data_IF_623880949638
#
_entry.id   IF_623880949638
#
_cell.length_a   1.000
_cell.length_b   1.000
_cell.length_c   1.000
_cell.angle_alpha   90.00
_cell.angle_beta   90.00
_cell.angle_gamma   90.00
#
_symmetry.space_group_name_H-M   'P 1'
#
loop_
_entity.id
_entity.type
_entity.pdbx_description
1 polymer ?
#
# COMPACT_ATOMS: atom_id res chain seq x y z
N UNK A 1 24.70 -3.03 -1.64
CA UNK A 1 23.35 -2.02 -1.41
C UNK A 1 22.87 -1.99 -0.31
N UNK A 2 22.94 -1.34 0.49
CA UNK A 2 22.45 -1.39 2.08
C UNK A 2 20.62 -0.59 1.57
N UNK A 3 19.93 -1.13 2.38
CA UNK A 3 18.60 -0.76 2.48
C UNK A 3 18.07 0.29 3.39
N UNK A 4 18.08 1.36 3.13
CA UNK A 4 18.00 2.20 4.61
C UNK A 4 16.55 2.42 4.77
N UNK A 5 15.58 2.03 4.36
CA UNK A 5 14.03 2.06 4.24
C UNK A 5 13.39 1.73 3.36
N UNK A 6 11.87 1.58 4.09
CA UNK A 6 11.01 0.36 2.86
C UNK A 6 9.60 1.48 3.00
N UNK A 7 8.94 1.65 2.11
CA UNK A 7 7.47 2.42 1.89
C UNK A 7 6.28 1.45 1.13
N UNK A 8 5.21 1.50 1.82
CA UNK A 8 4.20 1.30 0.92
C UNK A 8 3.19 2.40 0.67
N UNK A 9 2.37 2.06 -0.18
CA UNK A 9 1.48 2.74 -0.52
C UNK A 9 0.01 2.17 -0.83
N UNK A 10 -0.56 2.81 -0.71
CA UNK A 10 -2.59 2.53 -0.98
C UNK A 10 -3.49 3.90 -1.19
N UNK A 11 -4.36 3.46 -1.96
CA UNK A 11 -5.19 4.80 -2.40
C UNK A 11 -6.66 4.02 -1.67
N UNK A 12 -6.45 2.57 -0.56
CA UNK A 12 -7.77 2.18 -0.03
C UNK A 12 -7.33 3.03 1.36
N UNK A 13 -8.32 4.09 1.83
CA UNK A 13 -8.40 4.24 3.14
C UNK A 13 -9.23 3.43 3.99
N UNK A 14 -9.90 2.93 3.57
CA UNK A 14 -10.96 1.17 3.91
C UNK A 14 -9.48 -0.09 4.82
N UNK A 15 -8.40 0.13 3.41
CA UNK A 15 -7.68 -1.00 3.97
C UNK A 15 -6.47 -0.68 5.06
N UNK A 16 -6.33 0.66 4.69
CA UNK A 16 -5.71 1.03 5.78
C UNK A 16 -6.43 1.40 7.43
N UNK A 17 -7.46 1.62 6.97
CA UNK A 17 -8.77 1.34 8.26
C UNK A 17 -8.16 0.32 9.18
N UNK A 18 -8.17 -0.61 8.60
CA UNK A 18 -8.30 -2.23 9.11
C UNK A 18 -7.14 -2.80 9.51
N UNK A 19 -6.24 -2.31 9.12
CA UNK A 19 -4.77 -2.76 9.49
C UNK A 19 -4.81 -2.05 10.88
N UNK A 20 -5.03 -0.78 11.16
CA UNK A 20 -5.54 -0.03 12.02
C UNK A 20 -6.23 -0.74 13.29
N UNK A 21 -7.56 -1.38 13.06
CA UNK A 21 -8.58 -1.85 13.34
C UNK A 21 -8.17 -3.26 14.12
N UNK A 22 -8.59 -3.72 15.16
CA UNK A 22 -8.77 -5.26 15.61
C UNK A 22 -9.71 -5.66 14.44
N UNK A 23 -8.52 -7.00 13.59
CA UNK A 23 -9.52 -7.91 13.15
C UNK A 23 -10.88 -8.02 12.90
N UNK A 24 -11.18 -8.60 13.90
CA UNK A 24 -12.08 -8.87 14.95
C UNK A 24 -13.42 -9.21 13.74
N UNK A 25 -13.83 -7.58 13.41
CA UNK A 25 -15.00 -7.78 12.67
C UNK A 25 -15.24 -7.71 11.36
N UNK A 26 -13.76 -8.36 10.23
CA UNK A 26 -14.05 -7.98 9.07
C UNK A 26 -14.52 -9.60 9.05
N UNK A 27 -15.04 -9.84 7.38
CA UNK A 27 -15.31 -11.30 6.84
C UNK A 27 -14.18 -12.24 6.68
N UNK A 28 -13.65 -13.00 6.68
CA UNK A 28 -13.45 -14.35 6.97
C UNK A 28 -11.79 -13.99 5.82
N UNK A 29 -12.46 -14.09 4.64
CA UNK A 29 -11.73 -13.73 3.29
C UNK A 29 -10.66 -12.10 3.43
N UNK A 30 -11.21 -11.44 3.83
CA UNK A 30 -11.14 -10.08 3.74
C UNK A 30 -9.57 -10.06 5.55
N UNK A 31 -10.33 -10.86 6.62
CA UNK A 31 -9.39 -11.07 7.42
C UNK A 31 -7.82 -11.83 6.92
N UNK A 32 -8.23 -12.58 5.98
CA UNK A 32 -6.84 -13.38 5.28
C UNK A 32 -5.62 -12.79 4.89
N UNK A 33 -6.49 -11.81 4.40
CA UNK A 33 -5.74 -10.65 3.30
C UNK A 33 -5.16 -9.23 3.87
N UNK A 34 -5.66 -8.95 4.84
CA UNK A 34 -5.78 -7.99 5.95
C UNK A 34 -4.18 -8.13 6.83
N UNK A 35 -4.49 -9.63 7.33
CA UNK A 35 -3.62 -10.06 8.70
C UNK A 35 -2.31 -10.67 7.50
N UNK A 36 -2.30 -10.83 6.56
CA UNK A 36 -0.98 -11.41 6.03
C UNK A 36 0.19 -9.96 6.32
N UNK A 37 -0.27 -8.29 6.16
CA UNK A 37 0.40 -7.35 5.96
C UNK A 37 1.04 -7.47 6.98
N UNK A 38 0.64 -7.11 8.44
CA UNK A 38 1.36 -7.01 9.65
C UNK A 38 2.14 -7.58 9.95
N UNK A 39 2.39 -9.05 9.39
CA UNK A 39 3.26 -10.21 9.48
C UNK A 39 4.64 -9.82 8.58
N UNK A 40 4.63 -8.64 7.93
CA UNK A 40 5.85 -8.93 6.88
C UNK A 40 5.55 -7.37 6.84
N UNK A 41 5.17 -6.97 7.28
CA UNK A 41 5.29 -5.31 7.36
C UNK A 41 4.81 -4.31 8.66
N UNK A 42 5.77 -3.02 9.09
CA UNK A 42 5.27 -2.15 9.99
C UNK A 42 3.94 -1.21 9.47
N UNK A 43 3.46 -1.03 9.90
CA UNK A 43 2.34 -0.33 10.38
C UNK A 43 2.59 1.28 9.61
N UNK A 44 3.70 1.72 10.44
CA UNK A 44 4.12 2.95 10.12
C UNK A 44 4.86 3.49 8.28
N UNK A 45 5.09 2.37 7.88
CA UNK A 45 5.48 2.09 6.61
C UNK A 45 4.63 2.65 5.75
N UNK A 46 3.02 2.21 5.86
CA UNK A 46 1.89 2.52 5.34
C UNK A 46 1.37 3.63 5.02
N UNK A 47 1.30 4.39 3.81
CA UNK A 47 1.28 5.79 3.24
C UNK A 47 -0.47 5.49 2.94
N UNK A 48 -1.63 6.83 2.68
CA UNK A 48 -2.15 6.71 1.65
C UNK A 48 -1.78 7.98 0.99
N UNK A 49 -1.92 7.55 -0.70
CA UNK A 49 -2.31 8.39 -1.82
C UNK A 49 -3.60 8.38 -2.71
N UNK A 50 -3.72 9.43 -3.24
CA UNK A 50 -4.72 9.70 -4.15
C UNK A 50 -4.67 8.30 -4.97
N UNK A 51 -5.58 8.17 -5.95
CA UNK A 51 -5.56 6.88 -6.99
C UNK A 51 -4.59 7.45 -7.81
N UNK A 52 -4.78 8.50 -8.60
CA UNK A 52 -4.46 9.33 -9.49
C UNK A 52 -2.71 9.37 -9.43
N UNK A 53 -1.66 8.72 -8.42
CA UNK A 53 -0.62 9.09 -7.41
C UNK A 53 -0.85 7.83 -7.69
N UNK A 54 -1.08 6.85 -7.53
CA UNK A 54 -0.62 5.06 -7.49
C UNK A 54 0.62 5.07 -8.37
N UNK A 55 1.39 4.70 -8.27
CA UNK A 55 2.46 5.01 -9.30
C UNK A 55 2.40 3.65 -10.59
N UNK A 56 1.38 2.67 -9.93
CA UNK A 56 0.88 1.48 -11.12
C UNK A 56 -0.80 2.44 -10.82
N UNK A 57 -1.16 2.91 -12.20
CA UNK A 57 -1.93 2.36 -13.03
C UNK A 57 -0.90 0.61 -13.67
N UNK A 58 -1.35 -0.04 -12.92
CA UNK A 58 -0.43 -1.38 -13.34
C UNK A 58 -1.72 -2.07 -14.01
N UNK A 59 -3.13 -1.35 -14.20
CA UNK A 59 -3.88 -1.39 -15.22
C UNK A 59 -4.37 -0.58 -16.21
N UNK A 60 -3.60 0.33 -16.70
CA UNK A 60 -3.42 1.04 -17.69
C UNK A 60 -2.02 0.74 -18.72
N UNK A 61 -1.37 0.29 -18.23
CA UNK A 61 0.05 0.05 -19.52
C UNK A 61 0.78 1.27 -19.31
N UNK A 62 1.06 2.15 -18.58
CA UNK A 62 2.23 3.15 -19.23
C UNK A 62 3.51 2.53 -18.77
N UNK A 63 4.70 3.11 -19.23
CA UNK A 63 6.09 2.65 -18.25
C UNK A 63 6.10 3.35 -17.54
N UNK A 64 6.51 1.89 -16.43
CA UNK A 64 6.96 2.19 -14.99
C UNK A 64 7.95 3.26 -14.91
N UNK A 65 9.19 3.53 -15.60
CA UNK A 65 9.94 3.89 -15.48
C UNK A 65 9.89 5.97 -15.83
N UNK A 66 8.91 6.23 -16.42
CA UNK A 66 8.71 7.43 -16.86
C UNK A 66 7.46 7.80 -15.23
N UNK A 67 6.90 7.16 -14.90
CA UNK A 67 6.28 7.59 -14.03
C UNK A 67 6.81 7.70 -12.78
N UNK A 68 7.77 6.56 -12.31
CA UNK A 68 8.55 7.08 -11.10
C UNK A 68 9.09 8.26 -11.58
N UNK A 69 9.85 8.67 -12.55
CA UNK A 69 10.78 9.80 -12.40
C UNK A 69 9.78 11.50 -12.18
N UNK A 70 8.40 11.15 -12.62
CA UNK A 70 7.76 12.38 -12.14
C UNK A 70 6.86 12.88 -10.33
N UNK A 71 6.86 11.61 -10.38
CA UNK A 71 6.25 11.32 -8.80
C UNK A 71 6.73 11.82 -7.55
N UNK A 72 6.35 12.70 -6.88
CA UNK A 72 7.08 13.51 -5.78
C UNK A 72 6.82 12.06 -4.46
N UNK A 73 6.43 10.94 -4.59
CA UNK A 73 6.42 9.84 -3.54
C UNK A 73 7.48 9.36 -3.74
N UNK A 74 8.64 9.27 -4.42
CA UNK A 74 9.82 7.96 -4.81
C UNK A 74 11.19 8.62 -4.78
#
# INVERSE_FOLDING_TARGET
MDISSVFFWTYSTIVLSWMKSESRNLKSVVVNEVLIIPELTELNQWHHVPLEQIPADISKGLDPLEKIQLSDLW
#
